data_IF_562575400052
#
_entry.id   IF_562575400052
#
_cell.length_a   1.000
_cell.length_b   1.000
_cell.length_c   1.000
_cell.angle_alpha   90.00
_cell.angle_beta   90.00
_cell.angle_gamma   90.00
#
_symmetry.space_group_name_H-M   'P 1'
#
loop_
_entity.id
_entity.type
_entity.pdbx_description
1 polymer ?
#
# COMPACT_ATOMS: atom_id res chain seq x y z
N UNK A 1 -22.28 -6.77 -8.56
CA UNK A 1 -22.48 -7.07 -7.01
C UNK A 1 -21.98 -5.65 -6.63
N UNK A 2 -23.89 -4.63 -5.85
CA UNK A 2 -23.89 -3.89 -5.30
C UNK A 2 -23.62 -3.76 -3.87
N UNK A 3 -22.48 -2.74 -3.55
CA UNK A 3 -22.33 -2.72 -2.47
C UNK A 3 -23.16 -1.42 -1.26
N UNK A 4 -23.17 -1.51 -0.30
CA UNK A 4 -23.42 -0.76 0.46
C UNK A 4 -22.30 0.28 1.18
N UNK A 5 -22.61 1.34 0.68
CA UNK A 5 -21.65 2.55 2.24
C UNK A 5 -22.71 3.81 2.68
N UNK A 6 -22.37 4.31 2.93
CA UNK A 6 -23.30 5.43 3.95
C UNK A 6 -22.72 6.51 3.38
N UNK A 7 -23.52 7.70 3.31
CA UNK A 7 -23.40 8.80 2.92
C UNK A 7 -22.11 9.58 3.24
N UNK A 8 -21.48 9.53 4.55
CA UNK A 8 -20.75 9.87 4.70
C UNK A 8 -19.18 9.46 4.37
N UNK A 9 -19.12 8.13 4.22
CA UNK A 9 -18.27 7.31 3.85
C UNK A 9 -18.25 8.04 2.18
N UNK A 10 -19.15 7.62 1.86
CA UNK A 10 -19.02 8.48 0.11
C UNK A 10 -18.38 9.74 -0.05
N UNK A 11 -18.46 10.48 0.33
CA UNK A 11 -18.29 11.75 0.59
C UNK A 11 -16.81 11.79 0.78
N UNK A 12 -16.60 11.37 2.54
CA UNK A 12 -14.91 10.80 2.43
C UNK A 12 -14.19 10.40 2.07
N UNK A 13 -14.47 9.08 0.99
CA UNK A 13 -13.81 8.78 -0.22
C UNK A 13 -13.81 9.04 -1.62
N UNK A 14 -14.66 10.90 -1.63
CA UNK A 14 -14.80 11.43 -3.08
C UNK A 14 -13.60 12.40 -2.35
N UNK A 15 -13.77 12.83 -0.85
CA UNK A 15 -12.53 14.08 -0.80
C UNK A 15 -11.23 13.97 -0.60
N UNK A 16 -10.96 12.16 -0.06
CA UNK A 16 -9.93 11.46 -0.15
C UNK A 16 -9.02 11.15 -1.88
N UNK A 17 -9.91 10.85 -2.91
CA UNK A 17 -10.41 11.03 -4.11
C UNK A 17 -8.80 11.90 -4.53
N UNK A 18 -9.94 13.45 -4.31
CA UNK A 18 -9.24 14.30 -4.89
C UNK A 18 -7.74 14.73 -4.46
N UNK A 19 -7.78 14.59 -3.19
CA UNK A 19 -6.46 14.84 -2.02
C UNK A 19 -5.12 13.72 -2.92
N UNK A 20 -5.59 12.68 -2.41
CA UNK A 20 -4.36 11.83 -2.45
C UNK A 20 -3.34 11.91 -3.66
N UNK A 21 -2.23 11.66 -3.88
CA UNK A 21 -1.27 11.79 -5.14
C UNK A 21 -1.12 9.82 -5.65
N UNK A 22 -1.65 9.24 -4.60
CA UNK A 22 -1.40 8.01 -4.96
C UNK A 22 -2.16 7.20 -5.51
N UNK A 23 -1.63 6.99 -6.82
CA UNK A 23 -2.75 6.02 -7.84
C UNK A 23 -3.38 4.52 -7.73
N UNK A 24 -2.63 3.95 -6.63
CA UNK A 24 -3.50 2.72 -5.88
C UNK A 24 -4.28 3.05 -5.44
N UNK A 25 -4.38 4.11 -4.38
CA UNK A 25 -5.50 4.64 -3.18
C UNK A 25 -6.44 5.03 -4.57
N UNK A 26 -6.19 5.84 -5.20
CA UNK A 26 -6.97 6.33 -6.19
C UNK A 26 -8.23 5.17 -7.16
N UNK A 27 -7.39 4.05 -7.39
CA UNK A 27 -7.96 3.24 -7.95
C UNK A 27 -9.33 2.22 -7.25
N UNK A 28 -8.40 2.44 -6.14
CA UNK A 28 -9.22 1.20 -5.12
C UNK A 28 -10.55 2.15 -4.62
N UNK A 29 -10.17 3.66 -4.41
CA UNK A 29 -11.37 4.34 -3.88
C UNK A 29 -12.60 4.28 -4.84
N UNK A 30 -12.35 4.49 -6.61
CA UNK A 30 -12.78 4.34 -7.52
C UNK A 30 -13.61 2.89 -7.75
N UNK A 31 -12.78 2.18 -7.22
CA UNK A 31 -14.18 0.77 -7.52
C UNK A 31 -15.46 0.95 -6.41
N UNK A 32 -14.42 1.12 -5.29
CA UNK A 32 -15.56 1.10 -3.82
C UNK A 32 -17.25 2.36 -4.65
N UNK A 33 -16.36 3.17 -5.27
CA UNK A 33 -17.80 4.12 -5.68
C UNK A 33 -18.30 3.69 -6.47
N UNK A 34 -17.90 3.04 -7.44
CA UNK A 34 -18.37 2.55 -9.00
C UNK A 34 -19.12 1.17 -8.31
N UNK A 35 -18.94 0.13 -7.45
CA UNK A 35 -19.62 -0.94 -6.86
C UNK A 35 -20.79 -0.16 -5.61
N UNK A 36 -20.42 1.04 -5.76
CA UNK A 36 -21.66 1.81 -4.66
C UNK A 36 -22.89 1.84 -5.11
N UNK A 37 -22.55 2.56 -6.79
CA UNK A 37 -23.18 2.57 -7.85
C UNK A 37 -23.90 1.84 -8.83
N UNK A 38 -23.90 0.99 -8.40
CA UNK A 38 -24.37 -0.57 -8.49
C UNK A 38 -23.43 -1.33 -10.09
N UNK A 39 -22.42 -0.74 -10.21
CA UNK A 39 -21.28 -1.12 -11.75
C UNK A 39 -21.11 -2.94 -11.15
N UNK A 40 -21.07 -3.32 -12.25
CA UNK A 40 -20.76 -5.09 -12.07
C UNK A 40 -19.05 -4.63 -11.83
N UNK A 41 -18.47 -5.31 -11.06
CA UNK A 41 -17.01 -5.69 -10.82
C UNK A 41 -16.30 -5.75 -12.48
N UNK A 42 -16.94 -6.58 -13.20
CA UNK A 42 -16.27 -6.30 -14.24
C UNK A 42 -16.28 -5.45 -15.30
N UNK A 43 -17.59 -4.46 -15.67
CA UNK A 43 -17.76 -3.20 -15.84
C UNK A 43 -16.41 -2.03 -15.34
N UNK A 44 -16.19 -2.06 -13.97
CA UNK A 44 -15.47 -1.39 -13.19
C UNK A 44 -13.88 -1.94 -13.42
N UNK A 45 -13.60 -3.22 -13.59
CA UNK A 45 -12.10 -3.53 -14.18
C UNK A 45 -12.12 -3.09 -15.65
N UNK A 46 -12.75 -3.23 -16.46
CA UNK A 46 -12.68 -2.24 -17.66
C UNK A 46 -12.45 -1.23 -17.62
N UNK A 47 -13.30 -0.13 -16.55
CA UNK A 47 -12.92 1.45 -16.73
C UNK A 47 -11.70 1.78 -16.10
N UNK A 48 -11.10 0.92 -15.24
CA UNK A 48 -10.02 1.35 -14.55
C UNK A 48 -9.14 0.41 -14.83
N UNK A 49 -8.66 -0.57 -16.14
CA UNK A 49 -7.70 -1.45 -16.64
C UNK A 49 -7.36 -1.96 -15.72
N UNK A 50 -7.85 -2.77 -15.03
CA UNK A 50 -7.39 -3.85 -13.66
C UNK A 50 -8.22 -4.86 -14.16
N UNK A 51 -7.57 -6.23 -13.98
CA UNK A 51 -8.41 -7.38 -13.92
C UNK A 51 -9.25 -7.85 -12.83
N UNK A 52 -9.99 -8.63 -13.39
CA UNK A 52 -11.55 -8.43 -12.17
C UNK A 52 -11.01 -8.44 -10.70
N UNK A 53 -10.31 -9.62 -10.62
CA UNK A 53 -10.43 -10.41 -9.17
C UNK A 53 -9.75 -9.30 -8.50
N UNK A 54 -8.93 -8.59 -9.04
CA UNK A 54 -7.95 -7.43 -8.15
C UNK A 54 -9.26 -6.01 -7.92
N UNK A 55 -10.46 -5.70 -8.61
CA UNK A 55 -11.30 -5.38 -8.20
C UNK A 55 -12.25 -5.74 -7.21
N UNK A 56 -12.66 -7.31 -7.20
CA UNK A 56 -13.54 -7.55 -6.20
C UNK A 56 -12.38 -7.81 -4.78
N UNK A 57 -11.01 -8.10 -5.05
CA UNK A 57 -10.25 -7.93 -3.71
C UNK A 57 -9.99 -6.83 -2.92
N UNK A 58 -9.85 -5.61 -4.49
CA UNK A 58 -10.40 -4.06 -3.66
C UNK A 58 -11.31 -3.76 -2.87
N UNK A 59 -12.61 -4.09 -3.35
CA UNK A 59 -13.78 -3.98 -2.24
C UNK A 59 -14.03 -4.94 -0.98
N UNK A 60 -13.47 -6.43 -1.47
CA UNK A 60 -13.54 -7.14 -0.16
C UNK A 60 -12.59 -6.89 1.04
N UNK A 61 -11.79 -6.29 0.66
CA UNK A 61 -10.36 -5.20 1.27
C UNK A 61 -10.99 -4.16 2.11
N UNK A 62 -12.06 -3.42 1.73
CA UNK A 62 -12.50 -2.05 1.86
C UNK A 62 -13.72 -2.34 2.61
N UNK A 63 -14.42 -3.34 2.55
CA UNK A 63 -15.55 -4.14 3.10
C UNK A 63 -15.28 -4.44 4.89
N UNK A 64 -14.16 -5.03 4.98
CA UNK A 64 -13.36 -5.98 6.17
C UNK A 64 -12.61 -5.65 6.64
N UNK A 65 -11.82 -4.36 5.96
CA UNK A 65 -11.11 -3.55 7.28
C UNK A 65 -10.71 -2.11 6.63
N UNK A 66 -11.84 -1.22 6.07
CA UNK A 66 -11.70 -0.27 5.29
C UNK A 66 -10.26 0.53 4.43
N UNK A 67 -9.73 -0.65 3.82
CA UNK A 67 -8.25 -0.74 3.49
C UNK A 67 -8.41 -0.08 2.24
N UNK A 68 -7.54 1.14 2.21
CA UNK A 68 -7.61 1.69 1.06
C UNK A 68 -5.95 1.90 0.65
N UNK A 69 -4.89 1.50 1.12
CA UNK A 69 -3.52 1.92 0.30
C UNK A 69 -3.21 -0.35 0.97
N UNK A 70 -2.07 -0.54 -0.20
CA UNK A 70 -1.32 -1.72 -0.47
C UNK A 70 -0.18 -1.71 1.21
N UNK A 71 -0.12 -2.53 2.45
CA UNK A 71 0.94 -2.73 2.90
C UNK A 71 2.24 -2.99 3.03
N UNK A 72 2.33 -2.55 1.65
CA UNK A 72 3.91 -2.70 0.85
C UNK A 72 5.07 -1.62 1.45
N UNK A 73 4.78 -2.28 2.58
CA UNK A 73 6.38 -1.42 3.45
C UNK A 73 7.55 -2.53 3.78
N UNK A 74 9.03 -2.21 3.31
CA UNK A 74 10.07 -3.42 3.15
C UNK A 74 9.59 -3.78 4.60
N UNK A 75 10.20 -4.80 5.12
CA UNK A 75 10.91 -5.50 6.60
C UNK A 75 10.82 -4.65 7.45
N UNK A 76 10.64 -4.70 8.94
CA UNK A 76 11.59 -3.96 9.58
C UNK A 76 12.79 -4.80 9.53
N UNK A 77 14.00 -3.70 9.93
CA UNK A 77 15.44 -3.95 10.15
C UNK A 77 15.58 -4.89 11.06
N UNK A 78 16.54 -5.98 10.92
CA UNK A 78 16.92 -7.01 11.62
C UNK A 78 18.40 -6.08 12.93
N UNK A 79 18.69 -5.00 12.28
CA UNK A 79 19.36 -4.28 13.63
C UNK A 79 18.73 -3.31 14.25
N UNK A 80 19.73 -3.81 15.39
CA UNK A 80 18.91 -2.82 16.50
C UNK A 80 19.58 -1.00 16.11
N UNK A 81 19.08 -0.18 17.14
CA UNK A 81 19.01 0.73 16.51
C UNK A 81 20.95 1.68 16.92
N UNK A 82 21.23 1.13 17.88
CA UNK A 82 22.97 1.46 17.82
C UNK A 82 23.62 0.48 17.04
N UNK A 83 23.08 -0.88 16.34
CA UNK A 83 24.17 -1.49 15.32
C UNK A 83 23.92 -0.62 14.18
N UNK A 84 22.76 -0.06 13.94
CA UNK A 84 22.64 0.61 12.71
C UNK A 84 23.47 1.81 12.84
N UNK A 85 23.18 2.61 13.92
CA UNK A 85 23.61 4.13 14.36
C UNK A 85 25.74 3.67 14.13
N UNK A 86 25.61 2.75 14.57
CA UNK A 86 27.45 1.94 14.67
C UNK A 86 27.64 2.08 12.61
N UNK A 87 26.93 0.99 12.25
CA UNK A 87 27.06 0.92 10.84
C UNK A 87 26.89 1.74 9.75
N UNK A 88 26.46 2.84 9.99
CA UNK A 88 26.16 4.27 9.72
C UNK A 88 27.24 5.03 9.26
N UNK A 89 28.11 5.12 10.65
CA UNK A 89 29.48 5.68 11.31
C UNK A 89 30.31 4.99 10.49
N UNK A 90 30.42 3.69 10.43
CA UNK A 90 31.43 3.18 9.90
C UNK A 90 31.68 3.02 8.67
N UNK A 91 30.45 2.68 7.73
CA UNK A 91 30.33 2.70 6.18
C UNK A 91 30.50 4.23 5.79
N UNK A 92 30.57 5.16 6.74
CA UNK A 92 30.92 7.07 6.31
C UNK A 92 32.22 7.02 5.84
N UNK A 93 33.25 6.21 6.32
CA UNK A 93 34.73 6.31 6.41
C UNK A 93 35.43 5.04 6.08
N UNK A 94 34.72 3.67 5.93
CA UNK A 94 35.53 2.80 5.37
C UNK A 94 33.98 2.27 4.44
N UNK A 95 34.84 1.66 3.26
CA UNK A 95 34.16 0.66 1.90
C UNK A 95 34.45 -0.80 2.37
N UNK A 96 33.03 -1.47 2.57
CA UNK A 96 33.71 -2.84 2.01
C UNK A 96 33.60 -3.02 0.76
N UNK A 97 33.87 -4.26 0.25
CA UNK A 97 34.04 -4.94 -0.50
C UNK A 97 33.41 -5.82 -1.02
N UNK A 98 32.54 -6.42 0.18
CA UNK A 98 31.75 -7.55 0.08
C UNK A 98 30.88 -7.00 1.18
N UNK A 99 29.26 -8.01 1.01
CA UNK A 99 27.99 -7.61 1.90
C UNK A 99 28.34 -8.56 3.08
N UNK A 100 29.46 -9.87 3.33
CA UNK A 100 29.82 -10.80 3.99
C UNK A 100 30.66 -9.93 5.11
N UNK A 101 31.45 -9.01 4.87
CA UNK A 101 32.01 -7.94 5.58
C UNK A 101 31.42 -6.95 6.73
N UNK A 102 30.29 -6.81 5.92
CA UNK A 102 29.20 -5.90 6.97
C UNK A 102 28.53 -6.79 7.84
N UNK A 103 28.06 -8.20 7.28
CA UNK A 103 27.53 -8.82 8.13
C UNK A 103 28.57 -9.52 9.57
N UNK A 104 29.89 -9.59 9.00
CA UNK A 104 30.54 -9.67 9.76
C UNK A 104 31.37 -9.04 11.03
N UNK A 105 30.87 -7.69 10.32
CA UNK A 105 31.38 -6.41 11.47
C UNK A 105 30.17 -6.07 12.71
N UNK A 106 28.63 -6.27 11.70
CA UNK A 106 28.09 -5.87 12.33
C UNK A 106 27.53 -7.21 13.51
N UNK A 107 27.98 -8.71 13.30
CA UNK A 107 28.09 -9.62 14.35
C UNK A 107 28.53 -9.62 15.49
N UNK A 108 30.00 -8.41 15.71
CA UNK A 108 31.17 -7.99 16.63
C UNK A 108 30.10 -7.57 17.57
#
# INVERSE_FOLDING_TARGET
MKIFITSEQKIKLERLHDTTRDGQVRDRIKAILLASEGWSSVMIAQALRLHQTTVDRHISDYLNQGKLKSDNGGSDSLLSREQTDFLINHLSQHLFHHTHEIVAYVAQ
#
